data_IF_423851982029
#
_entry.id   IF_423851982029
#
_cell.length_a   1.000
_cell.length_b   1.000
_cell.length_c   1.000
_cell.angle_alpha   90.00
_cell.angle_beta   90.00
_cell.angle_gamma   90.00
#
_symmetry.space_group_name_H-M   'P 1'
#
loop_
_entity.id
_entity.type
_entity.pdbx_description
1 polymer ?
#
# COMPACT_ATOMS: atom_id res chain seq x y z
N UNK A 1 -4.94 12.14 -28.45
CA UNK A 1 -5.08 12.71 -27.24
C UNK A 1 -4.38 12.55 -26.03
N UNK A 2 -4.35 13.32 -25.35
CA UNK A 2 -3.79 13.43 -24.18
C UNK A 2 -3.20 12.27 -23.36
N UNK A 3 -2.71 11.06 -23.00
CA UNK A 3 -2.85 10.36 -22.09
C UNK A 3 -2.84 10.96 -20.90
N UNK A 4 -4.36 10.86 -20.65
CA UNK A 4 -4.27 11.03 -18.61
C UNK A 4 -3.22 10.65 -17.76
N UNK A 5 -2.79 10.88 -17.24
CA UNK A 5 -1.65 10.46 -16.27
C UNK A 5 -2.32 9.44 -15.40
N UNK A 6 -1.64 8.18 -15.14
CA UNK A 6 -2.08 6.97 -14.72
C UNK A 6 -2.28 7.41 -13.45
N UNK A 7 -1.47 8.24 -13.11
CA UNK A 7 -1.80 9.35 -11.59
C UNK A 7 -2.98 10.28 -11.11
N UNK A 8 -3.46 10.66 -12.11
CA UNK A 8 -5.03 11.78 -12.25
C UNK A 8 -5.98 11.01 -10.79
N UNK A 9 -5.78 11.89 -9.95
CA UNK A 9 -7.04 12.18 -9.03
C UNK A 9 -8.33 12.19 -9.66
N UNK A 10 -8.68 10.82 -9.38
CA UNK A 10 -10.69 10.69 -9.67
C UNK A 10 -11.17 10.70 -8.71
N UNK A 11 -12.70 10.78 -8.75
CA UNK A 11 -13.41 11.03 -7.66
C UNK A 11 -13.84 9.92 -6.99
N UNK A 12 -12.93 8.94 -7.59
CA UNK A 12 -13.03 7.55 -6.22
C UNK A 12 -11.89 7.69 -5.95
N UNK A 13 -10.69 7.76 -5.83
CA UNK A 13 -9.79 8.32 -5.23
C UNK A 13 -9.58 9.07 -4.13
N UNK A 14 -10.81 10.65 -4.99
CA UNK A 14 -10.96 11.73 -3.75
C UNK A 14 -12.16 11.01 -2.72
N UNK A 15 -13.06 10.49 -2.97
CA UNK A 15 -13.53 9.94 -1.83
C UNK A 15 -12.97 8.63 -0.70
N UNK A 16 -12.37 7.87 -1.74
CA UNK A 16 -11.42 7.47 -0.77
C UNK A 16 -10.44 8.03 0.19
N UNK A 17 -9.14 8.62 -0.39
CA UNK A 17 -8.72 9.67 0.41
C UNK A 17 -9.25 10.41 1.39
N UNK A 18 -10.64 10.79 1.02
CA UNK A 18 -11.02 11.76 2.12
C UNK A 18 -12.39 10.83 3.56
N UNK A 19 -12.86 10.19 2.57
CA UNK A 19 -13.67 9.61 3.74
C UNK A 19 -13.13 8.37 4.15
N UNK A 20 -12.46 7.45 3.42
CA UNK A 20 -11.30 6.45 3.87
C UNK A 20 -10.04 6.44 5.10
N UNK A 21 -9.40 7.20 4.27
CA UNK A 21 -7.93 7.53 4.52
C UNK A 21 -7.76 8.60 6.03
N UNK A 22 -7.97 9.36 5.16
CA UNK A 22 -7.67 10.73 5.98
C UNK A 22 -8.68 10.47 7.80
N UNK A 23 -9.68 9.93 7.14
CA UNK A 23 -10.26 9.82 9.22
C UNK A 23 -9.59 8.59 10.12
N UNK A 24 -8.66 7.69 9.22
CA UNK A 24 -7.68 6.67 9.87
C UNK A 24 -6.65 7.33 10.17
N UNK A 25 -6.12 8.39 9.13
CA UNK A 25 -4.79 9.40 9.84
C UNK A 25 -5.17 10.00 11.50
N UNK A 26 -5.96 10.62 10.54
CA UNK A 26 -6.48 11.91 12.07
C UNK A 26 -6.49 10.96 12.94
N UNK A 27 -7.65 9.78 13.78
CA UNK A 27 -7.34 9.14 14.18
C UNK A 27 -6.24 8.87 15.45
N UNK A 28 -5.34 8.39 14.41
CA UNK A 28 -3.96 7.84 14.52
C UNK A 28 -2.89 8.98 15.17
N UNK A 29 -3.05 10.44 14.38
CA UNK A 29 -2.07 11.45 14.75
C UNK A 29 -2.90 12.10 16.05
N UNK A 30 -4.04 12.62 16.16
CA UNK A 30 -4.42 12.74 17.17
C UNK A 30 -4.33 11.92 18.47
N UNK A 31 -4.66 10.13 18.37
CA UNK A 31 -3.97 9.84 19.64
C UNK A 31 -2.63 9.29 20.03
N UNK A 32 -1.50 9.70 18.82
CA UNK A 32 -0.54 9.51 19.09
C UNK A 32 -0.32 11.10 19.71
N UNK A 33 -0.63 12.31 20.02
CA UNK A 33 -0.16 13.31 19.74
C UNK A 33 1.30 13.87 18.70
N UNK A 34 1.24 13.02 17.78
CA UNK A 34 2.37 13.21 16.64
C UNK A 34 1.57 13.01 15.21
N UNK A 35 2.34 13.49 14.19
CA UNK A 35 2.11 13.80 12.71
C UNK A 35 3.31 12.83 12.18
N UNK A 36 3.16 12.32 11.11
CA UNK A 36 3.48 11.24 10.22
C UNK A 36 4.30 11.17 9.58
N UNK A 37 5.30 10.53 9.33
CA UNK A 37 6.20 10.53 8.21
C UNK A 37 5.71 9.73 7.43
N UNK A 38 5.22 10.68 6.01
CA UNK A 38 4.95 9.90 4.71
C UNK A 38 5.85 9.11 3.82
N UNK A 39 5.52 7.92 3.18
CA UNK A 39 6.26 7.32 2.76
C UNK A 39 5.38 6.90 1.14
N UNK A 40 5.91 7.28 0.16
CA UNK A 40 4.98 6.64 -0.99
C UNK A 40 5.13 7.17 -2.32
N UNK A 41 4.18 7.47 -3.26
CA UNK A 41 4.23 7.65 -4.79
C UNK A 41 3.12 8.21 -4.98
N UNK A 42 3.43 9.66 -4.99
CA UNK A 42 2.43 10.95 -5.00
C UNK A 42 2.77 11.11 -6.26
N UNK A 43 1.24 11.66 -6.81
CA UNK A 43 1.34 12.43 -8.26
C UNK A 43 2.06 13.55 -8.37
N UNK A 44 2.27 14.07 -9.78
CA UNK A 44 2.88 15.25 -9.68
C UNK A 44 2.48 16.27 -9.03
N UNK A 45 1.14 16.33 -8.77
CA UNK A 45 -0.42 17.07 -7.76
C UNK A 45 0.07 16.92 -6.93
N UNK A 46 0.72 15.71 -5.87
CA UNK A 46 0.88 15.77 -4.71
C UNK A 46 -0.52 15.33 -3.69
N UNK A 47 -1.62 15.26 -5.01
CA UNK A 47 -2.73 15.22 -4.22
C UNK A 47 -3.40 14.41 -2.87
N UNK A 48 -2.65 13.64 -2.39
CA UNK A 48 -2.52 12.86 -1.13
C UNK A 48 -1.90 13.78 0.32
N UNK A 49 -0.43 13.94 -0.99
CA UNK A 49 -0.09 15.01 0.44
C UNK A 49 -0.90 16.11 0.86
N UNK A 50 -1.40 17.07 -0.09
CA UNK A 50 -2.43 17.81 0.03
C UNK A 50 -3.94 17.97 0.77
N UNK A 51 -4.32 16.69 0.64
CA UNK A 51 -5.64 16.51 1.29
C UNK A 51 -4.84 15.51 2.66
N UNK A 52 -3.84 15.28 2.88
CA UNK A 52 -3.02 14.65 4.70
C UNK A 52 -2.44 15.41 5.36
N UNK A 53 -2.38 16.81 4.69
CA UNK A 53 -1.15 17.55 5.28
C UNK A 53 -1.16 18.14 6.46
N UNK A 54 -2.79 18.23 7.00
CA UNK A 54 -2.40 18.71 8.80
C UNK A 54 -1.85 17.24 9.66
N UNK A 55 -1.72 16.07 9.15
CA UNK A 55 -1.34 14.81 9.24
C UNK A 55 0.02 14.37 9.78
N UNK A 56 0.85 15.01 8.12
CA UNK A 56 2.06 14.82 7.64
C UNK A 56 2.69 16.09 8.44
N UNK A 57 4.64 15.42 8.42
CA UNK A 57 5.29 16.20 9.21
C UNK A 57 6.41 15.93 8.31
N UNK A 58 7.11 14.86 8.20
CA UNK A 58 8.02 14.53 6.71
C UNK A 58 7.52 13.93 5.17
N UNK A 59 7.66 14.14 3.94
CA UNK A 59 7.49 13.58 2.85
C UNK A 59 8.82 12.85 2.57
N UNK A 60 8.70 11.34 2.03
CA UNK A 60 9.83 10.49 1.41
C UNK A 60 9.24 10.44 0.61
N UNK A 61 9.58 10.64 -0.88
CA UNK A 61 8.73 10.42 -2.33
C UNK A 61 9.49 9.78 -3.47
N UNK A 62 8.76 9.04 -4.04
CA UNK A 62 9.51 8.77 -5.40
C UNK A 62 8.20 8.89 -6.53
N UNK A 63 9.29 9.93 -7.49
CA UNK A 63 8.84 10.10 -9.12
C UNK A 63 8.98 9.35 -9.86
N UNK A 64 8.74 8.47 -10.72
CA UNK A 64 9.73 8.10 -12.36
C UNK A 64 9.15 9.32 -13.28
N UNK A 65 10.36 9.80 -13.96
CA UNK A 65 9.72 10.69 -15.53
C UNK A 65 8.83 10.76 -16.58
N UNK A 66 8.59 9.05 -16.98
CA UNK A 66 7.74 8.78 -17.89
C UNK A 66 7.29 7.30 -17.75
N UNK A 67 6.00 7.48 -17.07
CA UNK A 67 5.27 6.47 -17.00
C UNK A 67 4.75 5.41 -17.67
N UNK A 68 4.34 4.30 -18.51
CA UNK A 68 4.87 3.13 -17.52
C UNK A 68 6.24 2.89 -18.29
N UNK A 69 6.81 3.58 -19.02
CA UNK A 69 8.15 3.36 -19.80
C UNK A 69 9.33 3.03 -18.44
N UNK A 70 10.89 2.23 -18.65
CA UNK A 70 11.57 1.88 -18.09
C UNK A 70 12.01 3.16 -17.76
N UNK A 71 12.85 3.45 -16.42
CA UNK A 71 13.62 4.94 -15.95
C UNK A 71 14.99 4.65 -16.93
N UNK A 72 14.61 6.24 -17.52
CA UNK A 72 16.54 6.63 -18.37
C UNK A 72 16.49 8.12 -18.14
N UNK A 73 17.41 8.25 -17.84
CA UNK A 73 18.12 9.49 -17.42
C UNK A 73 17.75 10.92 -18.61
N UNK A 74 17.56 10.33 -19.92
CA UNK A 74 16.93 11.14 -21.13
C UNK A 74 15.58 11.19 -21.15
N UNK A 75 14.72 10.83 -20.26
CA UNK A 75 13.29 11.38 -20.54
C UNK A 75 13.10 12.56 -19.65
N UNK A 76 11.87 13.29 -19.82
CA UNK A 76 11.16 15.10 -19.64
C UNK A 76 11.00 14.59 -17.85
N UNK A 77 11.90 15.23 -17.27
CA UNK A 77 12.06 15.40 -15.68
C UNK A 77 10.69 16.01 -15.03
N UNK A 78 9.84 16.39 -15.85
CA UNK A 78 8.99 17.26 -15.66
C UNK A 78 7.95 17.20 -14.28
N UNK A 79 7.58 15.93 -14.58
CA UNK A 79 6.03 15.38 -13.28
C UNK A 79 7.42 15.35 -12.20
N UNK A 80 8.20 15.53 -12.14
CA UNK A 80 9.22 14.97 -10.84
C UNK A 80 9.64 16.74 -10.27
N UNK A 81 10.06 17.51 -11.40
CA UNK A 81 9.99 18.69 -11.10
C UNK A 81 8.74 19.31 -10.36
N UNK A 82 7.61 19.20 -11.25
CA UNK A 82 6.56 19.70 -10.74
C UNK A 82 5.67 19.10 -9.42
N UNK A 83 6.49 17.69 -8.82
CA UNK A 83 6.34 17.66 -7.76
C UNK A 83 7.13 18.21 -6.69
N UNK A 84 8.45 18.00 -6.98
CA UNK A 84 9.62 19.09 -6.01
C UNK A 84 9.19 20.63 -6.23
N UNK A 85 8.24 21.59 -7.17
CA UNK A 85 7.67 22.40 -6.39
C UNK A 85 6.50 22.58 -5.21
N UNK A 86 5.72 21.67 -5.52
CA UNK A 86 4.39 21.31 -4.57
C UNK A 86 5.08 20.96 -3.44
N UNK A 87 6.23 20.34 -3.20
CA UNK A 87 6.91 19.76 -2.17
C UNK A 87 7.48 20.59 -1.12
N UNK A 88 8.27 21.68 -2.05
CA UNK A 88 9.13 22.86 -1.95
C UNK A 88 7.76 24.10 -1.18
N UNK A 89 7.04 24.36 -1.79
CA UNK A 89 6.15 25.49 -1.47
C UNK A 89 5.44 24.91 -0.31
N UNK A 90 5.06 23.71 -0.17
CA UNK A 90 4.40 23.15 1.22
C UNK A 90 5.74 23.01 2.66
N UNK A 91 6.67 23.00 2.46
CA UNK A 91 7.50 23.55 3.50
C UNK A 91 8.23 25.13 3.59
N UNK A 92 7.74 25.78 2.16
CA UNK A 92 8.14 27.56 2.51
C UNK A 92 7.04 27.42 3.45
N UNK A 93 5.83 27.11 3.47
CA UNK A 93 4.74 27.33 4.12
C UNK A 93 4.09 26.90 5.37
N UNK A 94 5.31 26.29 5.35
CA UNK A 94 5.49 25.50 7.19
C UNK A 94 4.63 24.42 7.21
N UNK A 95 4.10 23.81 6.12
CA UNK A 95 2.79 22.66 6.14
C UNK A 95 3.60 21.35 6.48
N UNK A 96 4.60 21.41 6.24
CA UNK A 96 5.66 20.06 6.25
C UNK A 96 7.22 20.45 6.64
N UNK A 97 7.84 19.70 7.40
CA UNK A 97 9.23 20.02 8.26
C UNK A 97 10.12 20.29 6.82
N UNK A 98 10.08 19.09 5.89
CA UNK A 98 10.71 18.91 5.08
C UNK A 98 10.84 17.63 4.13
N UNK A 99 11.45 17.35 3.03
CA UNK A 99 11.15 15.72 2.20
C UNK A 99 12.41 15.44 1.53
N UNK A 100 12.52 14.49 1.11
CA UNK A 100 13.29 13.85 0.00
C UNK A 100 12.18 13.29 -0.73
N UNK A 101 12.71 13.61 -2.04
CA UNK A 101 12.30 13.47 -2.97
C UNK A 101 13.39 12.62 -4.10
N UNK A 102 13.11 11.35 -4.85
CA UNK A 102 13.79 10.39 -5.57
C UNK A 102 13.07 10.18 -6.62
N UNK A 103 14.13 10.48 -7.91
CA UNK A 103 14.08 10.74 -9.13
C UNK A 103 13.88 8.99 -9.70
N UNK A 104 12.83 8.33 -10.02
CA UNK A 104 13.19 6.83 -10.34
C UNK A 104 11.91 6.10 -10.27
N UNK A 105 12.01 4.47 -10.23
CA UNK A 105 10.53 3.88 -9.91
C UNK A 105 11.18 3.46 -8.20
N UNK A 106 10.33 3.75 -7.19
CA UNK A 106 10.93 2.74 -5.85
C UNK A 106 11.70 1.51 -6.00
N UNK A 107 11.15 0.80 -6.73
CA UNK A 107 12.29 -0.67 -7.71
C UNK A 107 13.41 -0.56 -7.23
N UNK A 108 13.47 0.71 -8.49
CA UNK A 108 15.06 0.99 -8.93
C UNK A 108 15.82 1.62 -7.67
N UNK A 109 15.27 2.56 -7.24
CA UNK A 109 16.03 3.46 -5.99
C UNK A 109 16.31 2.71 -5.21
N UNK A 110 15.84 1.51 -4.42
CA UNK A 110 16.19 0.81 -3.25
C UNK A 110 17.06 0.05 -3.02
N UNK A 111 17.09 -0.95 -4.78
CA UNK A 111 17.64 -1.95 -5.29
C UNK A 111 19.09 -1.48 -5.03
N UNK A 112 19.04 -0.26 -5.93
CA UNK A 112 20.66 0.33 -6.50
C UNK A 112 20.66 1.29 -5.54
N UNK A 113 20.51 1.63 -4.38
CA UNK A 113 20.42 2.59 -2.99
C UNK A 113 20.72 4.12 -3.47
N UNK A 114 20.75 4.31 -4.98
CA UNK A 114 20.46 5.76 -5.63
C UNK A 114 19.51 5.67 -6.28
N UNK A 115 19.36 7.23 -6.60
CA UNK A 115 18.12 7.23 -7.95
C UNK A 115 18.87 7.81 -9.18
N UNK A 116 18.09 8.76 -10.13
CA UNK A 116 18.37 8.41 -11.28
C UNK A 116 19.71 9.69 -11.68
N UNK A 117 19.90 10.82 -10.60
CA UNK A 117 20.58 11.64 -10.13
C UNK A 117 21.41 11.68 -9.30
N UNK A 118 21.80 10.24 -8.78
CA UNK A 118 22.74 9.76 -8.05
C UNK A 118 22.86 10.34 -7.12
N UNK A 119 21.43 10.97 -6.12
CA UNK A 119 21.09 11.03 -4.86
C UNK A 119 21.00 10.02 -4.37
N UNK A 120 21.76 9.93 -3.04
CA UNK A 120 21.89 8.34 -2.13
C UNK A 120 20.28 8.45 -1.77
N UNK A 121 20.02 7.17 -1.46
CA UNK A 121 18.78 6.43 -0.77
C UNK A 121 18.82 6.25 0.74
N UNK A 122 18.79 7.24 1.66
CA UNK A 122 18.82 6.66 3.10
C UNK A 122 17.38 6.68 3.76
N UNK A 123 17.24 5.67 4.46
CA UNK A 123 16.00 6.05 5.13
C UNK A 123 16.33 5.96 6.78
N UNK A 124 16.49 7.38 7.21
CA UNK A 124 16.89 7.70 8.37
C UNK A 124 15.90 7.64 9.31
N UNK A 125 14.63 8.04 9.10
CA UNK A 125 13.25 7.98 9.31
C UNK A 125 12.38 6.72 9.75
N UNK A 126 11.61 6.30 10.73
CA UNK A 126 10.86 5.71 11.03
C UNK A 126 9.44 6.04 10.09
N UNK A 127 9.17 5.15 9.37
CA UNK A 127 8.05 5.68 8.10
C UNK A 127 6.67 5.04 9.01
N UNK A 128 5.84 5.93 8.80
CA UNK A 128 4.69 5.62 10.40
C UNK A 128 3.08 6.12 9.01
N UNK A 129 3.31 6.16 7.78
CA UNK A 129 2.42 6.30 6.80
C UNK A 129 3.16 5.72 5.17
N UNK A 130 2.92 4.34 5.04
CA UNK A 130 3.16 4.08 3.75
C UNK A 130 1.83 4.28 3.20
N UNK A 131 1.59 5.30 1.63
CA UNK A 131 1.34 4.88 0.75
C UNK A 131 1.61 4.52 -0.96
N UNK A 132 1.74 3.20 -1.28
CA UNK A 132 2.61 2.84 -2.10
C UNK A 132 0.80 2.10 -3.44
N UNK A 133 0.67 3.25 -4.11
CA UNK A 133 0.02 3.34 -4.91
C UNK A 133 0.36 3.03 -6.30
N UNK A 134 0.53 1.38 -6.46
CA UNK A 134 0.33 0.70 -7.70
C UNK A 134 -0.32 0.18 -8.71
N UNK A 135 -0.37 1.58 -9.63
CA UNK A 135 -1.70 1.78 -10.36
C UNK A 135 -1.18 0.56 -11.10
N UNK A 136 -0.44 -0.23 -11.57
CA UNK A 136 -0.25 -1.05 -12.35
C UNK A 136 -0.49 -2.54 -11.84
N UNK A 137 -0.82 -4.27 -12.33
CA UNK A 137 -0.72 -4.86 -12.21
C UNK A 137 0.19 -5.82 -11.63
N UNK A 138 0.22 -5.98 -10.56
CA UNK A 138 1.28 -7.19 -9.22
C UNK A 138 2.56 -7.02 -9.49
N UNK A 139 2.80 -8.94 -10.25
CA UNK A 139 2.72 -8.95 -11.37
C UNK A 139 3.48 -8.00 -13.01
N UNK A 140 2.92 -6.73 -12.76
CA UNK A 140 3.90 -5.97 -14.18
C UNK A 140 5.16 -6.08 -13.37
N UNK A 141 6.14 -6.81 -13.60
CA UNK A 141 7.10 -6.52 -12.80
C UNK A 141 8.30 -5.89 -13.61
N UNK A 142 9.12 -5.28 -12.81
CA UNK A 142 10.18 -4.01 -13.86
C UNK A 142 11.35 -4.88 -13.79
N UNK A 143 11.70 -4.70 -14.94
CA UNK A 143 13.38 -5.02 -14.96
C UNK A 143 14.06 -3.96 -14.92
N UNK A 144 14.62 -4.32 -13.86
CA UNK A 144 15.62 -2.99 -12.92
C UNK A 144 17.28 -3.86 -13.58
N UNK A 145 18.04 -2.68 -14.08
CA UNK A 145 19.55 -2.96 -13.88
C UNK A 145 20.25 -2.92 -12.47
N UNK A 146 20.11 -4.03 -12.23
CA UNK A 146 21.16 -3.84 -10.75
C UNK A 146 22.55 -3.27 -10.91
N UNK A 147 22.88 -1.98 -10.49
CA UNK A 147 24.32 -1.67 -10.59
C UNK A 147 25.07 -2.35 -9.52
N UNK A 148 24.88 -2.87 -8.40
CA UNK A 148 25.69 -3.68 -7.90
C UNK A 148 26.09 -5.29 -8.05
N UNK A 149 24.91 -5.83 -8.96
CA UNK A 149 25.52 -7.21 -9.41
C UNK A 149 25.57 -6.86 -10.69
N UNK A 150 25.71 -6.29 -11.90
CA UNK A 150 26.10 -5.91 -12.96
C UNK A 150 24.90 -6.34 -14.22
N UNK A 151 23.96 -7.07 -13.26
CA UNK A 151 22.80 -7.44 -14.28
C UNK A 151 21.24 -7.21 -14.68
N UNK A 152 20.61 -7.71 -15.57
CA UNK A 152 18.45 -7.21 -15.16
C UNK A 152 17.99 -8.09 -14.13
N UNK A 153 17.50 -7.38 -13.36
CA UNK A 153 16.56 -8.10 -12.29
C UNK A 153 15.19 -8.25 -12.58
N UNK A 154 14.19 -9.32 -12.65
CA UNK A 154 13.01 -8.63 -12.92
C UNK A 154 12.39 -8.63 -11.00
N UNK A 155 12.03 -7.96 -10.75
CA UNK A 155 11.45 -7.18 -9.39
C UNK A 155 9.73 -7.27 -9.01
N UNK A 156 9.47 -7.33 -8.48
CA UNK A 156 8.34 -7.26 -8.02
C UNK A 156 7.93 -6.70 -6.71
N UNK A 157 6.49 -5.94 -6.81
CA UNK A 157 6.42 -4.69 -5.97
C UNK A 157 6.44 -5.30 -4.53
N UNK A 158 5.68 -6.64 -4.16
CA UNK A 158 5.32 -7.15 -3.16
C UNK A 158 7.40 -7.22 -2.16
N UNK A 159 8.28 -6.98 -3.36
CA UNK A 159 9.58 -7.97 -2.66
C UNK A 159 10.26 -6.67 -1.84
N UNK A 160 9.56 -5.43 -2.58
CA UNK A 160 10.09 -3.70 -2.54
C UNK A 160 9.48 -3.88 -1.06
N UNK A 161 8.22 -4.22 -1.01
CA UNK A 161 7.43 -3.74 0.90
C UNK A 161 8.64 -4.66 1.47
N UNK A 162 8.81 -6.25 1.56
CA UNK A 162 9.99 -6.76 2.24
C UNK A 162 11.38 -5.91 2.73
N UNK A 163 11.83 -5.52 1.51
CA UNK A 163 12.90 -4.69 1.66
C UNK A 163 12.80 -3.48 2.42
N UNK A 164 11.84 -2.86 2.16
CA UNK A 164 11.78 -1.57 3.25
C UNK A 164 11.60 -1.80 4.83
N UNK A 165 10.47 -3.09 5.10
CA UNK A 165 10.54 -3.20 6.25
C UNK A 165 11.50 -4.07 6.99
N UNK A 166 12.46 -4.51 6.18
CA UNK A 166 13.78 -5.09 6.32
C UNK A 166 14.75 -4.12 6.96
N UNK A 167 14.73 -2.87 5.85
CA UNK A 167 15.15 -1.91 6.51
C UNK A 167 15.17 -0.78 7.56
N UNK A 168 13.74 -1.04 7.64
CA UNK A 168 13.38 -0.27 9.05
C UNK A 168 13.49 -0.86 10.07
N UNK A 169 13.71 -2.18 10.39
CA UNK A 169 13.69 -3.07 11.42
C UNK A 169 15.37 -2.75 11.87
N UNK A 170 16.49 -2.96 11.03
CA UNK A 170 17.38 -2.66 10.88
C UNK A 170 18.01 -1.68 12.01
N UNK A 171 17.10 -0.31 11.37
CA UNK A 171 17.50 0.83 11.78
C UNK A 171 16.73 1.22 13.26
N UNK A 172 16.08 0.71 13.33
CA UNK A 172 14.83 1.44 14.80
C UNK A 172 14.78 0.03 15.96
N UNK A 173 15.15 0.71 17.16
CA UNK A 173 15.12 0.17 18.03
C UNK A 173 13.93 0.14 19.24
N UNK A 174 13.08 1.00 18.61
CA UNK A 174 11.91 1.03 19.33
C UNK A 174 10.49 0.71 19.13
N UNK A 175 9.44 -0.07 20.13
CA UNK A 175 8.01 -0.72 19.38
C UNK A 175 7.79 0.84 18.91
N UNK A 176 7.24 0.20 16.92
CA UNK A 176 6.63 1.27 16.48
C UNK A 176 5.71 0.53 15.57
N UNK A 177 4.88 1.74 14.98
CA UNK A 177 3.48 1.24 14.51
C UNK A 177 3.40 1.97 13.34
N UNK A 178 2.94 1.12 12.30
CA UNK A 178 2.32 2.78 10.65
C UNK A 178 0.82 1.68 10.17
N UNK A 179 0.57 2.29 9.30
CA UNK A 179 -0.54 2.25 8.55
C UNK A 179 0.60 2.39 7.16
N UNK A 180 0.02 1.22 6.28
CA UNK A 180 0.00 0.94 4.69
C UNK A 180 -1.37 0.78 3.74
N UNK A 181 -1.35 1.72 3.08
CA UNK A 181 -2.37 1.56 2.20
C UNK A 181 -1.76 1.22 0.98
N UNK A 182 -2.08 0.22 0.21
CA UNK A 182 -1.53 -0.21 -0.91
C UNK A 182 -2.67 -0.84 -2.02
N UNK A 183 -2.73 -0.04 -3.01
CA UNK A 183 -3.33 -0.01 -4.33
C UNK A 183 -2.56 -0.67 -5.39
N UNK A 184 -3.57 -1.91 -5.74
CA UNK A 184 -2.99 -2.73 -6.84
C UNK A 184 -4.24 -2.84 -7.74
N UNK A 185 -4.12 -2.95 -9.07
CA UNK A 185 -4.86 -3.31 -10.29
C UNK A 185 -4.85 -4.79 -9.74
N UNK A 186 -6.77 -5.54 -10.13
CA UNK A 186 -7.49 -6.22 -9.88
C UNK A 186 -7.46 -7.37 -10.37
N UNK A 187 -6.58 -7.06 -12.18
CA UNK A 187 -6.29 -8.27 -13.22
C UNK A 187 -4.83 -8.82 -12.22
N UNK A 188 -5.52 -10.22 -11.94
CA UNK A 188 -4.23 -11.13 -11.59
C UNK A 188 -4.11 -12.00 -12.74
N UNK A 189 -2.79 -12.73 -12.37
CA UNK A 189 -2.04 -13.77 -13.36
C UNK A 189 -1.79 -14.79 -12.89
N UNK A 190 -1.59 -15.54 -14.18
CA UNK A 190 -1.03 -16.80 -14.01
C UNK A 190 0.57 -17.06 -13.58
N UNK A 191 1.17 -15.94 -13.74
CA UNK A 191 2.46 -16.27 -13.22
C UNK A 191 2.89 -16.40 -11.15
N UNK A 192 2.23 -15.35 -10.79
CA UNK A 192 1.98 -15.46 -9.05
C UNK A 192 1.30 -16.69 -9.19
N UNK A 193 0.22 -16.71 -9.81
CA UNK A 193 -0.83 -17.93 -9.37
C UNK A 193 -0.11 -19.46 -9.38
N UNK A 194 1.47 -19.88 -9.33
CA UNK A 194 1.61 -20.81 -9.46
C UNK A 194 2.38 -20.89 -7.95
N UNK A 195 3.06 -19.74 -7.74
CA UNK A 195 3.55 -19.84 -6.45
C UNK A 195 2.29 -19.66 -5.77
N UNK A 196 1.33 -19.05 -5.54
CA UNK A 196 0.29 -18.94 -4.77
C UNK A 196 -0.40 -20.45 -4.82
N UNK A 197 -0.98 -21.60 -5.75
CA UNK A 197 -0.75 -22.67 -5.71
C UNK A 197 -0.58 -23.73 -4.36
N UNK A 198 0.72 -23.42 -4.59
CA UNK A 198 1.62 -24.48 -3.63
C UNK A 198 1.61 -23.31 -2.27
N UNK A 199 1.43 -22.44 -1.37
CA UNK A 199 0.64 -21.69 -0.65
C UNK A 199 -0.48 -22.41 -0.33
N UNK A 200 -1.38 -22.73 -1.47
CA UNK A 200 -3.12 -22.53 -0.88
C UNK A 200 -3.01 -24.17 -0.65
N UNK A 201 -2.08 -24.96 -1.28
CA UNK A 201 -1.90 -26.41 -1.12
C UNK A 201 -1.74 -26.86 0.71
N UNK A 202 -0.97 -26.14 1.23
CA UNK A 202 -0.01 -25.98 2.35
C UNK A 202 -1.45 -25.45 3.60
N UNK A 203 -2.31 -24.40 3.28
CA UNK A 203 -3.61 -24.18 4.21
C UNK A 203 -4.68 -24.54 3.82
N UNK A 204 -5.12 -25.07 4.57
CA UNK A 204 -6.25 -25.63 4.65
C UNK A 204 -7.77 -25.31 4.52
N UNK A 205 -7.55 -23.87 5.47
CA UNK A 205 -8.40 -22.82 5.13
C UNK A 205 -8.58 -21.41 3.97
N UNK A 206 -7.87 -21.77 3.44
CA UNK A 206 -7.48 -20.92 2.36
C UNK A 206 -7.51 -21.59 0.73
N UNK A 207 -7.28 -22.69 1.01
CA UNK A 207 -7.79 -23.88 0.12
C UNK A 207 -9.74 -23.96 0.15
N UNK A 208 -10.43 -24.29 1.09
CA UNK A 208 -11.86 -23.46 1.23
C UNK A 208 -12.19 -22.11 0.94
N UNK A 209 -11.56 -21.30 0.86
CA UNK A 209 -12.40 -20.04 0.05
C UNK A 209 -12.08 -20.18 -1.13
N UNK A 210 -10.61 -19.93 -1.53
CA UNK A 210 -10.32 -20.70 -3.06
C UNK A 210 -11.30 -21.42 -3.65
N UNK A 211 -11.47 -22.76 -3.38
CA UNK A 211 -12.49 -23.60 -3.84
C UNK A 211 -13.96 -22.60 -4.03
N UNK A 212 -14.44 -21.87 -3.31
CA UNK A 212 -15.70 -21.20 -3.03
C UNK A 212 -15.37 -19.84 -4.37
N UNK A 213 -14.47 -19.61 -3.86
CA UNK A 213 -14.33 -18.34 -5.44
C UNK A 213 -13.77 -19.01 -6.57
N UNK A 214 -13.52 -19.50 -6.67
CA UNK A 214 -13.27 -20.80 -8.14
C UNK A 214 -14.71 -21.09 -9.25
N UNK A 215 -15.67 -20.48 -8.10
CA UNK A 215 -17.11 -20.92 -8.80
C UNK A 215 -17.20 -19.81 -9.79
N UNK A 216 -16.92 -18.52 -9.39
CA UNK A 216 -17.07 -17.38 -9.85
C UNK A 216 -16.28 -16.81 -11.10
N UNK A 217 -16.37 -16.22 -12.03
CA UNK A 217 -15.51 -15.73 -13.22
C UNK A 217 -15.79 -14.14 -13.55
N UNK A 218 -13.94 -14.14 -14.58
CA UNK A 218 -14.11 -12.85 -14.42
C UNK A 218 -13.11 -11.79 -13.39
N UNK A 219 -13.43 -10.75 -13.29
CA UNK A 219 -12.72 -9.60 -12.04
C UNK A 219 -13.50 -9.83 -11.00
N UNK A 220 -15.04 -10.59 -10.54
CA UNK A 220 -15.10 -11.00 -9.31
C UNK A 220 -14.28 -12.11 -8.94
N UNK A 221 -13.62 -13.35 -9.54
CA UNK A 221 -13.31 -13.81 -9.10
C UNK A 221 -11.54 -13.60 -8.74
N UNK A 222 -11.17 -12.70 -9.69
CA UNK A 222 -9.49 -11.76 -9.53
C UNK A 222 -9.18 -10.95 -8.27
N UNK A 223 -10.61 -10.44 -7.97
CA UNK A 223 -10.49 -9.43 -7.15
C UNK A 223 -10.06 -10.47 -5.77
N UNK A 224 -10.53 -11.73 -5.49
CA UNK A 224 -11.14 -12.26 -4.32
C UNK A 224 -9.86 -13.13 -4.28
N UNK A 225 -9.18 -13.76 -5.57
CA UNK A 225 -8.02 -14.27 -4.99
C UNK A 225 -6.52 -13.32 -5.23
N UNK A 226 -6.70 -11.97 -5.24
CA UNK A 226 -5.86 -11.10 -5.27
C UNK A 226 -6.04 -10.87 -3.84
N UNK A 227 -7.32 -10.41 -2.85
CA UNK A 227 -7.20 -10.42 -1.91
C UNK A 227 -6.83 -11.45 -0.85
N UNK A 228 -7.43 -12.40 -1.56
CA UNK A 228 -6.29 -13.57 -0.51
C UNK A 228 -5.17 -13.78 -0.88
N UNK A 229 -4.39 -13.91 -2.04
CA UNK A 229 -3.49 -13.47 -2.53
C UNK A 229 -2.14 -12.54 -1.29
N UNK A 230 -2.42 -11.33 -1.33
CA UNK A 230 -2.14 -10.42 -0.70
C UNK A 230 -1.81 -10.39 1.25
N UNK A 231 -3.10 -11.13 1.29
CA UNK A 231 -3.52 -11.45 2.95
C UNK A 231 -2.10 -12.03 3.44
N UNK A 232 -2.07 -13.26 2.45
CA UNK A 232 -1.20 -14.33 3.10
C UNK A 232 -0.19 -13.68 2.79
N UNK A 233 0.33 -13.02 1.65
CA UNK A 233 2.52 -13.05 1.29
C UNK A 233 2.40 -11.62 2.45
N UNK A 234 1.50 -10.69 2.50
CA UNK A 234 1.94 -9.39 3.66
C UNK A 234 1.76 -9.87 5.02
N UNK A 235 0.88 -10.67 5.11
CA UNK A 235 0.95 -11.17 6.25
C UNK A 235 2.23 -12.00 6.82
N UNK A 236 2.36 -13.13 6.14
CA UNK A 236 3.84 -13.68 6.68
C UNK A 236 5.15 -13.14 6.50
N UNK A 237 5.34 -11.88 5.72
CA UNK A 237 5.67 -10.43 5.76
C UNK A 237 6.22 -9.81 6.59
N UNK A 238 4.62 -9.36 7.32
CA UNK A 238 5.11 -8.56 8.36
C UNK A 238 5.29 -9.52 9.70
N UNK A 239 4.58 -10.66 9.95
CA UNK A 239 5.41 -11.68 11.00
C UNK A 239 6.60 -11.84 10.86
N UNK A 240 7.39 -11.89 9.92
CA UNK A 240 8.68 -12.73 10.14
C UNK A 240 9.62 -10.71 10.23
N UNK A 241 9.12 -10.32 10.18
CA UNK A 241 9.56 -8.66 10.47
C UNK A 241 9.16 -7.90 11.45
N UNK A 242 8.79 -9.53 12.96
CA UNK A 242 7.78 -9.12 14.06
C UNK A 242 7.04 -7.85 13.97
N UNK A 243 6.30 -7.69 12.84
CA UNK A 243 5.08 -6.90 13.00
C UNK A 243 3.35 -7.43 13.15
N UNK A 244 2.85 -7.35 13.95
CA UNK A 244 1.59 -7.98 14.09
C UNK A 244 0.86 -6.93 12.99
N UNK A 245 0.02 -7.81 12.10
CA UNK A 245 -0.89 -7.34 10.72
C UNK A 245 -2.27 -7.13 11.49
N UNK A 246 -2.68 -6.19 10.98
CA UNK A 246 -4.35 -6.15 10.96
C UNK A 246 -4.81 -5.76 9.71
N UNK A 247 -5.35 -6.31 8.91
CA UNK A 247 -5.94 -5.93 7.24
C UNK A 247 -7.34 -4.96 7.94
N UNK A 248 -8.04 -3.74 7.06
CA UNK A 248 -9.05 -2.94 7.29
C UNK A 248 -9.58 -3.63 6.21
N UNK A 249 -10.59 -3.12 5.93
CA UNK A 249 -11.78 -3.50 5.01
C UNK A 249 -11.05 -3.13 3.39
N UNK A 250 -11.34 -3.94 2.52
CA UNK A 250 -10.92 -3.69 1.26
C UNK A 250 -11.44 -3.12 0.60
N UNK A 251 -10.95 -1.55 0.32
CA UNK A 251 -11.86 -1.23 -0.94
C UNK A 251 -11.58 -1.43 -2.40
N UNK A 252 -12.65 -1.46 -3.15
CA UNK A 252 -12.68 -1.14 -4.84
C UNK A 252 -13.16 -0.42 -5.31
N UNK A 253 -12.62 -0.40 -6.30
CA UNK A 253 -13.27 0.70 -7.11
C UNK A 253 -12.46 0.79 -9.00
N UNK A 254 -13.04 1.34 -10.11
CA UNK A 254 -13.20 1.73 -11.08
C UNK A 254 -12.14 2.93 -11.36
N UNK A 255 -10.77 2.76 -11.64
CA UNK A 255 -10.35 3.77 -12.28
C UNK A 255 -9.73 4.04 -13.62
N UNK A 256 -11.19 3.56 -15.16
CA UNK A 256 -10.88 3.10 -15.87
C UNK A 256 -9.55 3.81 -17.05
N UNK A 257 -9.39 2.02 -17.51
CA UNK A 257 -9.48 0.63 -17.42
C UNK A 257 -9.24 0.33 -16.53
N UNK A 258 -8.67 0.54 -15.33
CA UNK A 258 -8.26 -0.34 -14.56
C UNK A 258 -9.54 -0.59 -13.29
N UNK A 259 -9.25 -1.86 -12.86
CA UNK A 259 -10.12 -1.98 -11.93
C UNK A 259 -8.86 -2.25 -10.69
N UNK A 260 -8.91 -1.49 -9.46
CA UNK A 260 -8.46 -1.39 -8.29
C UNK A 260 -8.50 -1.78 -7.03
N UNK A 261 -7.99 -2.37 -6.55
CA UNK A 261 -8.10 -2.98 -5.15
C UNK A 261 -7.08 -1.79 -4.11
N UNK A 262 -7.63 -1.44 -2.89
CA UNK A 262 -6.92 -0.75 -1.88
C UNK A 262 -6.96 -1.44 -0.65
N UNK A 263 -5.72 -1.85 -0.04
CA UNK A 263 -5.85 -2.68 1.27
C UNK A 263 -5.25 -1.94 1.89
N UNK A 264 -5.94 -1.65 3.49
CA UNK A 264 -5.31 -0.95 4.10
C UNK A 264 -4.60 -1.58 5.84
N UNK A 265 -3.60 -2.21 5.91
CA UNK A 265 -2.91 -2.58 6.38
C UNK A 265 -2.08 -1.67 7.86
N UNK A 266 -2.31 -2.06 9.01
CA UNK A 266 -1.72 -1.46 10.56
C UNK A 266 -1.11 -2.23 10.64
N UNK A 267 0.09 -2.14 11.25
CA UNK A 267 1.93 -2.73 11.14
C UNK A 267 1.94 -2.51 12.74
N UNK A 268 1.46 -3.34 13.80
CA UNK A 268 2.62 -3.02 15.06
C UNK A 268 3.09 -3.71 15.38
N UNK A 269 4.41 -3.31 15.96
CA UNK A 269 5.85 -4.21 16.43
C UNK A 269 5.34 -4.40 17.34
N UNK A 270 5.91 -6.01 17.88
CA UNK A 270 6.21 -7.08 18.80
C UNK A 270 7.15 -7.67 19.07
N UNK A 271 7.84 -7.05 20.24
CA UNK A 271 9.13 -7.56 20.74
C UNK A 271 8.61 -9.35 20.95
N UNK A 272 8.95 -9.98 20.08
CA UNK A 272 9.55 -11.23 19.80
C UNK A 272 10.81 -11.98 20.27
N UNK A 273 11.16 -12.73 21.27
CA UNK A 273 12.27 -13.42 22.23
C UNK A 273 12.33 -14.73 21.10
N UNK A 274 12.68 -14.49 19.88
CA UNK A 274 13.01 -15.27 18.51
C UNK A 274 12.09 -15.70 17.98
N UNK A 275 11.03 -15.37 18.28
CA UNK A 275 9.65 -16.27 17.17
C UNK A 275 9.48 -14.79 16.46
N UNK A 276 8.19 -15.45 15.21
CA UNK A 276 7.62 -14.26 14.76
C UNK A 276 6.51 -13.52 15.30
N UNK A 277 6.10 -12.42 15.03
CA UNK A 277 4.97 -12.12 15.33
C UNK A 277 3.52 -13.12 15.07
N UNK A 278 2.83 -12.13 15.81
CA UNK A 278 1.50 -13.62 15.73
C UNK A 278 0.31 -12.84 14.80
N UNK A 279 0.14 -13.31 13.59
CA UNK A 279 -1.33 -13.41 13.16
C UNK A 279 -2.18 -13.29 14.22
N UNK A 280 -3.12 -12.28 14.46
CA UNK A 280 -4.41 -12.47 15.49
C UNK A 280 -5.57 -12.17 14.68
N UNK A 281 -5.85 -11.72 13.35
CA UNK A 281 -6.68 -11.79 12.54
C UNK A 281 -6.86 -13.00 12.18
N UNK A 282 -7.93 -13.84 12.16
CA UNK A 282 -8.67 -14.97 11.78
C UNK A 282 -8.30 -14.86 9.98
N UNK A 283 -8.42 -15.66 9.44
CA UNK A 283 -7.83 -15.54 7.59
C UNK A 283 -9.28 -15.18 7.41
N UNK A 284 -10.25 -16.40 7.86
CA UNK A 284 -11.63 -16.86 6.90
C UNK A 284 -12.51 -15.71 7.02
N UNK A 285 -12.42 -15.24 8.61
CA UNK A 285 -13.36 -14.04 8.57
C UNK A 285 -13.10 -12.55 7.71
N UNK A 286 -11.49 -12.87 7.35
CA UNK A 286 -11.10 -11.35 6.39
C UNK A 286 -10.79 -11.65 5.11
N UNK A 287 -11.03 -13.25 4.92
CA UNK A 287 -11.29 -13.43 3.01
C UNK A 287 -13.24 -13.28 2.83
N UNK A 288 -13.53 -13.94 3.60
CA UNK A 288 -15.36 -13.75 3.70
C UNK A 288 -15.51 -12.50 3.67
N UNK A 289 -15.23 -11.41 4.50
CA UNK A 289 -15.85 -10.12 4.17
C UNK A 289 -15.70 -9.53 3.38
N UNK A 290 -16.56 -8.86 2.77
CA UNK A 290 -16.98 -8.29 1.42
C UNK A 290 -16.00 -6.96 1.15
N UNK A 291 -16.23 -6.35 -0.03
CA UNK A 291 -15.65 -5.11 -0.32
C UNK A 291 -16.34 -3.71 -0.09
N UNK A 292 -15.59 -2.63 0.34
CA UNK A 292 -16.33 -1.40 0.30
C UNK A 292 -15.64 -0.54 -1.01
N UNK A 293 -16.60 0.41 -2.02
CA UNK A 293 -16.69 1.02 -2.40
C UNK A 293 -16.70 2.62 -2.44
N UNK A 294 -16.56 3.17 -3.10
CA UNK A 294 -17.02 5.16 -2.91
C UNK A 294 -18.36 4.46 -3.74
N UNK A 295 -18.84 5.47 -3.22
CA UNK A 295 -20.50 5.74 -3.85
C UNK A 295 -20.13 7.19 -4.87
N UNK A 296 -20.31 7.45 -6.09
CA UNK A 296 -20.08 8.47 -6.59
C UNK A 296 -21.14 9.37 -6.28
N UNK A 297 -22.70 9.21 -6.62
CA UNK A 297 -23.75 9.75 -5.85
C UNK A 297 -23.59 11.01 -4.72
N UNK A 298 -23.33 10.06 -3.64
CA UNK A 298 -23.53 10.45 -2.07
C UNK A 298 -22.04 10.27 -1.74
N UNK A 299 -21.26 10.57 -2.54
CA UNK A 299 -19.86 10.92 -2.17
C UNK A 299 -19.06 9.91 -0.21
N UNK A 300 -19.96 8.85 -0.41
CA UNK A 300 -19.75 7.86 0.92
C UNK A 300 -19.18 6.63 0.54
N UNK A 301 -18.79 5.78 2.05
CA UNK A 301 -17.97 4.54 1.32
C UNK A 301 -19.50 3.46 1.29
N UNK A 302 -19.81 2.36 0.55
CA UNK A 302 -20.58 1.63 0.66
C UNK A 302 -20.05 0.41 0.07
N UNK A 303 -20.85 -0.37 1.34
CA UNK A 303 -21.00 -2.13 1.26
C UNK A 303 -21.29 -2.64 -0.27
N UNK A 304 -20.17 -3.62 -0.70
CA UNK A 304 -20.23 -4.16 -1.90
C UNK A 304 -19.94 -5.79 -1.74
N UNK A 305 -21.02 -6.21 -1.70
CA UNK A 305 -21.10 -8.02 -1.30
C UNK A 305 -21.38 -8.56 -2.46
N UNK A 306 -20.64 -9.96 -3.03
CA UNK A 306 -21.29 -11.09 -3.91
C UNK A 306 -22.09 -11.98 -3.13
N UNK A 307 -23.48 -11.78 -3.74
CA UNK A 307 -24.94 -12.96 -3.31
C UNK A 307 -24.22 -14.19 -3.67
N UNK A 308 -23.33 -14.49 -4.82
CA UNK A 308 -23.09 -16.09 -5.09
C UNK A 308 -22.23 -16.49 -4.57
N UNK A 309 -21.76 -15.87 -3.32
CA UNK A 309 -20.69 -16.58 -2.56
C UNK A 309 -20.76 -15.93 -1.44
N UNK A 310 -20.49 -16.99 0.25
CA UNK A 310 -20.76 -16.19 1.50
C UNK A 310 -20.51 -15.11 2.07
N UNK A 311 -20.71 -13.84 1.48
CA UNK A 311 -19.64 -13.01 1.86
C UNK A 311 -20.75 -11.70 3.39
N UNK A 312 -20.12 -11.44 3.98
CA UNK A 312 -20.47 -10.22 4.90
C UNK A 312 -20.13 -9.37 4.76
N UNK A 313 -21.34 -8.32 5.06
CA UNK A 313 -21.25 -6.77 5.11
C UNK A 313 -19.94 -6.60 5.98
N UNK A 314 -18.99 -5.41 5.45
CA UNK A 314 -17.54 -5.47 5.69
C UNK A 314 -18.19 -3.97 6.56
N UNK A 315 -17.41 -3.31 7.90
CA UNK A 315 -17.19 -2.20 8.32
C UNK A 315 -17.21 -0.87 7.72
N UNK A 316 -17.39 -0.21 7.40
CA UNK A 316 -17.41 0.71 6.67
C UNK A 316 -16.61 2.31 6.74
N UNK A 317 -16.22 2.14 8.42
CA UNK A 317 -15.98 3.18 8.78
C UNK A 317 -14.27 2.75 9.04
N UNK A 318 -13.49 2.81 8.66
CA UNK A 318 -12.17 2.26 9.22
C UNK A 318 -11.79 2.48 10.25
N UNK A 319 -11.45 3.41 11.29
CA UNK A 319 -11.17 3.91 12.56
C UNK A 319 -12.24 2.69 13.45
N UNK A 320 -13.47 2.65 13.46
CA UNK A 320 -14.54 1.72 13.87
C UNK A 320 -14.40 -0.21 13.92
N UNK A 321 -13.89 0.14 12.48
CA UNK A 321 -12.89 -1.49 12.26
C UNK A 321 -11.57 -1.60 13.08
N UNK A 322 -10.85 -0.72 12.85
CA UNK A 322 -9.66 -0.87 13.76
C UNK A 322 -9.56 -1.12 15.15
N UNK A 323 -10.40 0.12 15.60
CA UNK A 323 -10.78 0.02 17.07
C UNK A 323 -11.54 -1.50 17.77
N UNK A 324 -12.31 -1.98 16.69
CA UNK A 324 -13.19 -3.32 17.44
C UNK A 324 -11.92 -4.45 17.10
N UNK A 325 -10.49 -4.53 16.50
CA UNK A 325 -9.84 -5.32 16.12
C UNK A 325 -8.98 -6.12 17.64
N UNK A 326 -8.79 -7.01 18.09
CA UNK A 326 -7.45 -7.21 18.43
C UNK A 326 -6.57 -6.75 19.20
N UNK A 327 -5.44 -6.71 17.47
CA UNK A 327 -4.71 -5.65 17.34
C UNK A 327 -4.75 -4.12 17.91
N UNK A 328 -5.93 -3.95 18.33
CA UNK A 328 -6.31 -2.38 18.75
C UNK A 328 -5.99 -2.78 20.45
N UNK A 329 -7.17 -3.60 20.86
CA UNK A 329 -7.35 -3.68 22.11
C UNK A 329 -5.88 -4.63 22.82
N UNK A 330 -4.82 -5.00 22.66
CA UNK A 330 -3.45 -5.72 23.07
C UNK A 330 -2.63 -4.64 22.93
N UNK A 331 -2.83 -3.87 21.96
CA UNK A 331 -1.65 -2.54 21.74
C UNK A 331 -1.95 -1.60 21.45
N UNK A 332 -3.11 -1.19 21.47
CA UNK A 332 -3.11 0.41 20.77
C UNK A 332 -3.99 0.98 22.23
N UNK A 333 -4.80 0.29 22.78
CA UNK A 333 -5.67 0.27 24.14
C UNK A 333 -4.70 1.59 25.25
N UNK A 334 -3.42 0.61 25.64
CA UNK A 334 -2.37 0.61 26.62
C UNK A 334 -1.65 2.37 25.72
#
# INVERSE_FOLDING_TARGET
MPQLSHFSPTLNKEIIRSKYNAPLLNYLTTTFKRKLVYFGLPSPDAGDIHEWIEYIEFVIAFQCREYPKPSDPNQSAEAVKRLEFNLVDLQRKGKILDFNLYDGYIEEVIINGKDNDLLEFKLDKFITLYNLDFCNEVTSPQKIFNTKKGEFETIYKLNIIKMILALQNKNNSHPHKFVLFLTLNANFWNVEAKDFEEIIKKDVRLGEFIETVSKLNGLEKDIRMLKAYVFKTLSDTLSVNNYTPHFLPVVRYNNNPFNLVQFTIIGTYEETFGRNAIIKQNILDFLNEGFISPNLETSEMTNSVNQAIPEIKSETNPVSSFCKSEVYNDFWQK
#
